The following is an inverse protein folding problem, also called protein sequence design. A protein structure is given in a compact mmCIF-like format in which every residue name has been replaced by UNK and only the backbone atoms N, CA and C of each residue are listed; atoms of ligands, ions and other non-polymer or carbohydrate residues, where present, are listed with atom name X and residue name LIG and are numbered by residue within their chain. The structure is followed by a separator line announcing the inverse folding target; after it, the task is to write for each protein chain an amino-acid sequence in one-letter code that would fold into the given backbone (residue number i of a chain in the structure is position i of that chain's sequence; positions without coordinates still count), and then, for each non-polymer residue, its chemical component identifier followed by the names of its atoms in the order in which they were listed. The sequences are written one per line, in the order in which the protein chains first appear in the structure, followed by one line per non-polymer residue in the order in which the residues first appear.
data_IF_133128133837
#
_entry.id   IF_133128133837
#
_cell.length_a   1.000
_cell.length_b   1.000
_cell.length_c   1.000
_cell.angle_alpha   90.00
_cell.angle_beta   90.00
_cell.angle_gamma   90.00
#
_symmetry.space_group_name_H-M   'P 1'
#
loop_
_entity.id
_entity.type
_entity.pdbx_description
1 polymer ?
#
# COMPACT_ATOMS: atom_id res chain seq x y z
N UNK A 1 20.02 13.27 17.77
CA UNK A 1 18.63 12.70 18.12
C UNK A 1 18.87 11.04 17.48
N UNK A 2 18.41 10.70 18.28
CA UNK A 2 17.71 9.23 18.00
C UNK A 2 16.31 9.34 17.31
N UNK A 3 16.30 8.70 16.42
CA UNK A 3 15.00 8.06 15.70
C UNK A 3 14.19 7.39 15.35
N UNK A 4 13.01 7.25 15.43
CA UNK A 4 12.01 5.85 15.22
C UNK A 4 12.82 5.50 13.70
N UNK A 5 12.92 3.96 13.63
CA UNK A 5 13.68 2.80 12.47
C UNK A 5 12.02 2.68 11.90
N UNK A 6 10.84 2.56 12.19
CA UNK A 6 10.09 1.95 11.96
C UNK A 6 9.34 3.06 10.97
N UNK A 7 9.16 4.42 11.58
CA UNK A 7 8.85 5.79 11.22
C UNK A 7 9.98 6.04 9.72
N UNK A 8 11.21 5.91 10.11
CA UNK A 8 11.76 5.93 8.71
C UNK A 8 11.69 4.58 7.59
N UNK A 9 11.52 3.89 8.08
CA UNK A 9 11.14 2.74 7.01
C UNK A 9 10.05 3.05 6.03
N UNK A 10 9.08 3.02 6.51
CA UNK A 10 8.03 3.60 6.42
C UNK A 10 7.53 5.25 5.22
N UNK A 11 8.34 5.92 5.68
CA UNK A 11 8.98 6.94 4.61
C UNK A 11 9.67 6.70 3.48
N UNK A 12 10.75 5.93 3.97
CA UNK A 12 11.56 5.51 2.22
C UNK A 12 10.86 4.84 1.85
N UNK A 13 9.78 3.41 2.14
CA UNK A 13 9.38 3.07 1.25
C UNK A 13 8.21 3.62 0.44
N UNK A 14 7.45 4.35 0.90
CA UNK A 14 6.68 5.24 0.51
C UNK A 14 7.43 6.29 -1.00
N UNK A 15 8.48 6.79 -0.11
CA UNK A 15 9.31 8.14 -0.93
C UNK A 15 9.74 7.07 -2.43
N UNK A 16 10.06 6.05 -2.45
CA UNK A 16 10.39 5.54 -3.34
C UNK A 16 9.40 4.83 -4.67
N UNK A 17 8.48 4.50 -3.65
CA UNK A 17 7.00 4.23 -4.12
C UNK A 17 6.72 5.27 -5.35
N UNK A 18 6.57 6.54 -4.71
CA UNK A 18 6.09 8.00 -4.86
C UNK A 18 6.87 8.21 -6.46
N UNK A 19 8.28 8.36 -6.12
CA UNK A 19 9.51 8.36 -7.48
C UNK A 19 9.17 7.50 -8.39
N UNK A 20 9.04 6.55 -8.43
CA UNK A 20 8.42 5.24 -9.24
C UNK A 20 7.28 5.55 -9.91
N UNK A 21 6.36 6.01 -9.22
CA UNK A 21 4.39 6.35 -9.95
C UNK A 21 5.04 7.86 -10.80
N UNK A 22 5.86 8.41 -10.06
CA UNK A 22 5.96 9.78 -11.00
C UNK A 22 7.06 9.28 -12.30
N UNK A 23 8.13 8.51 -12.12
CA UNK A 23 8.53 8.42 -13.30
C UNK A 23 7.77 7.56 -14.71
N UNK A 24 7.06 6.49 -14.09
CA UNK A 24 6.09 5.91 -15.24
C UNK A 24 4.93 7.09 -15.44
N UNK A 25 4.71 7.49 -15.12
CA UNK A 25 3.86 8.77 -15.49
C UNK A 25 4.60 9.91 -16.49
N UNK A 26 5.85 10.08 -16.20
CA UNK A 26 6.30 10.90 -17.68
C UNK A 26 6.55 9.82 -18.82
N UNK A 27 6.94 8.84 -18.17
CA UNK A 27 6.92 7.99 -19.33
C UNK A 27 5.76 7.76 -20.20
N UNK A 28 4.87 7.66 -19.96
CA UNK A 28 3.53 7.61 -20.68
C UNK A 28 3.36 8.88 -21.46
N UNK A 29 3.21 10.14 -20.69
CA UNK A 29 3.28 11.26 -21.16
C UNK A 29 4.30 11.35 -22.40
N UNK A 30 5.44 11.49 -22.41
CA UNK A 30 6.67 11.32 -23.51
C UNK A 30 6.35 10.02 -24.20
N UNK A 31 5.90 9.02 -24.46
CA UNK A 31 5.53 8.14 -25.23
C UNK A 31 4.27 8.48 -25.82
N UNK A 32 3.20 8.72 -25.17
CA UNK A 32 1.93 9.64 -26.31
C UNK A 32 2.67 10.46 -27.11
N UNK A 33 3.60 11.38 -27.30
CA UNK A 33 3.71 12.55 -28.24
C UNK A 33 4.64 11.76 -29.40
N UNK A 34 4.51 10.77 -29.08
CA UNK A 34 4.94 9.67 -30.63
C UNK A 34 4.04 9.03 -31.48
N UNK A 35 3.08 8.74 -30.48
CA UNK A 35 1.37 8.19 -30.95
C UNK A 35 0.53 8.90 -30.77
N UNK A 36 0.28 9.27 -31.94
CA UNK A 36 -0.94 10.13 -32.03
C UNK A 36 -2.51 9.01 -32.13
N UNK A 37 -2.76 7.93 -31.63
CA UNK A 37 -3.94 7.85 -31.25
C UNK A 37 -4.67 8.02 -30.22
N UNK A 38 -5.60 9.26 -29.73
CA UNK A 38 -6.53 9.20 -28.85
C UNK A 38 -7.63 8.00 -28.57
N UNK A 39 -7.50 7.57 -27.60
CA UNK A 39 -8.80 6.38 -27.57
C UNK A 39 -8.76 5.40 -26.57
N UNK A 40 -7.64 5.79 -25.24
CA UNK A 40 -7.89 4.76 -24.29
C UNK A 40 -7.94 5.38 -22.69
N UNK A 41 -8.63 6.56 -22.49
CA UNK A 41 -8.55 7.71 -21.15
C UNK A 41 -9.70 7.18 -20.13
N UNK A 42 -10.17 6.43 -20.22
CA UNK A 42 -11.49 5.64 -19.07
C UNK A 42 -11.09 5.02 -17.97
N UNK A 43 -10.09 3.90 -18.22
CA UNK A 43 -10.15 2.96 -17.82
C UNK A 43 -9.72 2.15 -16.22
N UNK A 44 -8.36 3.13 -16.09
CA UNK A 44 -7.15 2.36 -15.42
C UNK A 44 -6.90 3.59 -14.33
N UNK A 45 -8.28 4.06 -14.01
CA UNK A 45 -7.51 4.95 -12.10
C UNK A 45 -7.05 4.05 -10.91
N UNK A 46 -6.53 3.03 -11.18
CA UNK A 46 -6.01 2.28 -10.47
C UNK A 46 -4.33 2.81 -10.71
N UNK A 47 -4.02 3.28 -10.05
CA UNK A 47 -2.70 3.73 -9.68
C UNK A 47 -1.49 2.24 -9.81
N UNK A 48 -1.31 2.64 -11.28
CA UNK A 48 0.22 1.73 -11.59
C UNK A 48 0.75 1.42 -10.41
N UNK A 49 1.16 -0.03 -9.89
CA UNK A 49 1.94 -0.91 -9.14
C UNK A 49 2.83 -0.63 -9.02
N UNK A 50 4.24 -0.33 -8.28
CA UNK A 50 5.34 -0.30 -9.03
C UNK A 50 6.10 -1.29 -7.97
N UNK A 51 7.37 -1.93 -8.19
CA UNK A 51 8.28 -3.07 -7.65
C UNK A 51 8.08 -2.71 -6.41
N UNK A 52 8.42 -1.70 -5.50
CA UNK A 52 7.65 -1.88 -4.00
C UNK A 52 6.78 -2.46 -3.55
N UNK A 53 4.95 -2.15 -4.33
CA UNK A 53 4.53 -2.49 -3.83
C UNK A 53 4.26 -4.24 -4.34
N UNK A 54 5.18 -4.34 -5.62
CA UNK A 54 4.85 -5.63 -6.21
C UNK A 54 5.53 -6.63 -5.11
N UNK A 55 6.62 -6.03 -4.03
CA UNK A 55 7.44 -6.54 -2.99
C UNK A 55 6.73 -6.95 -1.40
N UNK A 56 6.33 -5.41 -1.23
CA UNK A 56 6.15 -5.04 0.32
C UNK A 56 4.32 -4.92 0.22
N UNK A 57 4.05 -5.05 -0.38
CA UNK A 57 2.15 -4.65 -0.60
C UNK A 57 1.50 -5.76 0.00
N UNK A 58 0.82 -6.34 1.12
CA UNK A 58 -0.49 -6.92 1.56
C UNK A 58 -1.41 -6.05 1.55
N UNK A 59 -2.61 -6.93 1.68
CA UNK A 59 -3.91 -6.29 2.04
C UNK A 59 -4.12 -7.00 3.57
N UNK A 60 -4.78 -6.23 4.40
CA UNK A 60 -5.61 -6.51 5.34
C UNK A 60 -6.91 -6.26 5.52
N UNK A 61 -8.19 -7.59 5.66
CA UNK A 61 -9.30 -6.98 5.52
C UNK A 61 -9.87 -6.48 7.16
N UNK A 62 -10.05 -5.38 7.60
CA UNK A 62 -10.07 -4.97 8.90
C UNK A 62 -11.65 -5.26 8.91
N UNK A 63 -12.64 -6.30 9.70
CA UNK A 63 -13.59 -6.25 10.13
C UNK A 63 -13.92 -5.90 11.30
N UNK A 64 -15.33 -5.22 11.44
CA UNK A 64 -16.26 -4.37 12.67
C UNK A 64 -16.98 -4.96 12.91
N UNK A 65 -17.56 -5.70 13.83
CA UNK A 65 -18.79 -6.23 14.05
C UNK A 65 -19.45 -4.97 15.55
N UNK A 66 -20.65 -4.39 14.98
CA UNK A 66 -21.17 -3.72 16.02
C UNK A 66 -21.92 -5.00 16.94
N UNK A 67 -21.87 -4.53 18.44
CA UNK A 67 -22.10 -5.65 18.83
C UNK A 67 -23.88 -5.19 19.84
N UNK A 68 -24.04 -4.33 19.40
CA UNK A 68 -25.77 -3.52 19.55
C UNK A 68 -26.74 -4.57 18.48
N UNK A 69 -26.26 -3.91 16.73
CA UNK A 69 -27.26 -4.80 15.81
C UNK A 69 -26.84 -5.91 14.99
N UNK A 70 -25.24 -6.68 15.49
CA UNK A 70 -24.69 -7.53 14.84
C UNK A 70 -24.56 -7.24 13.07
N UNK A 71 -24.75 -6.08 12.77
CA UNK A 71 -23.79 -5.54 11.61
C UNK A 71 -22.41 -5.63 11.48
N UNK A 72 -22.16 -6.21 10.14
CA UNK A 72 -20.45 -6.32 10.06
C UNK A 72 -20.15 -5.69 8.67
N UNK A 73 -18.85 -4.42 9.43
CA UNK A 73 -18.51 -3.93 8.22
C UNK A 73 -17.05 -4.12 8.00
N UNK A 74 -16.73 -4.70 6.34
CA UNK A 74 -15.68 -5.20 6.58
C UNK A 74 -14.75 -4.40 5.53
N UNK A 75 -13.34 -3.96 5.64
CA UNK A 75 -12.68 -2.65 4.91
C UNK A 75 -11.37 -3.43 4.14
N UNK A 76 -11.12 -3.59 3.18
CA UNK A 76 -10.06 -3.98 2.69
C UNK A 76 -8.59 -2.46 2.86
N UNK A 77 -7.64 -2.87 3.46
CA UNK A 77 -6.84 -1.64 4.06
C UNK A 77 -5.10 -2.36 3.24
N UNK A 78 -4.67 -1.55 2.18
CA UNK A 78 -3.64 -1.85 1.84
C UNK A 78 -2.43 -1.70 2.82
N UNK A 79 -0.94 -2.51 2.94
CA UNK A 79 -0.15 -1.92 4.37
C UNK A 79 1.42 -2.08 3.30
N UNK A 80 2.44 -1.58 3.67
CA UNK A 80 4.04 -1.50 3.10
C UNK A 80 4.45 -2.47 4.44
N UNK A 81 4.06 -2.22 5.23
CA UNK A 81 4.38 -3.35 6.81
C UNK A 81 2.88 -3.66 7.65
N UNK A 82 3.78 -4.66 8.46
CA UNK A 82 2.51 -5.29 9.32
C UNK A 82 3.04 -4.61 11.10
N UNK A 83 2.23 -3.76 11.71
CA UNK A 83 2.65 -3.92 12.90
C UNK A 83 1.97 -4.23 13.84
N UNK A 84 2.43 -5.01 14.88
CA UNK A 84 2.12 -6.00 15.63
C UNK A 84 2.03 -6.07 17.08
N UNK A 85 0.74 -6.32 17.73
CA UNK A 85 0.84 -5.85 19.56
C UNK A 85 1.88 -7.10 19.63
N UNK A 86 2.97 -6.77 20.72
CA UNK A 86 3.19 -7.67 22.04
C UNK A 86 3.04 -7.90 23.17
N UNK A 87 2.83 -9.22 23.26
CA UNK A 87 2.57 -9.62 24.86
C UNK A 87 3.53 -10.25 25.40
N UNK A 88 3.64 -10.23 26.94
CA UNK A 88 4.79 -10.90 27.41
C UNK A 88 5.40 -12.39 27.54
N UNK A 89 6.60 -12.67 26.91
CA UNK A 89 6.53 -14.32 26.90
C UNK A 89 6.36 -14.61 25.50
N UNK A 90 5.11 -13.89 24.41
CA UNK A 90 4.68 -14.72 23.17
C UNK A 90 5.76 -14.84 22.50
N UNK A 91 5.41 -15.45 21.29
CA UNK A 91 6.32 -15.65 19.98
C UNK A 91 5.34 -15.09 19.00
N UNK A 92 6.32 -14.42 17.84
CA UNK A 92 5.88 -14.07 16.26
C UNK A 92 4.60 -14.72 16.00
N UNK A 93 4.77 -16.04 15.72
CA UNK A 93 3.73 -16.50 15.52
C UNK A 93 2.11 -16.45 16.32
N UNK A 94 2.47 -16.32 17.34
CA UNK A 94 1.29 -16.34 17.92
C UNK A 94 0.52 -14.47 18.19
N UNK A 95 1.59 -13.30 17.60
CA UNK A 95 1.14 -11.59 17.52
C UNK A 95 0.48 -12.02 16.26
N UNK A 96 0.99 -13.10 15.62
CA UNK A 96 0.66 -12.89 13.87
C UNK A 96 -1.03 -13.69 14.03
N UNK A 97 -1.88 -14.61 15.05
CA UNK A 97 -2.99 -14.42 14.72
C UNK A 97 -3.56 -14.24 15.27
#
# INVERSE_FOLDING_TARGET
MQQDAHEFLNYLLNTVADILQEEKKQEKQNGKLKNGNMNEAEENNKQELTWVHEIFQGTLTNETRCLNCETVSSKDEDFLDLSVDVEQNTSITHCLR
#
